data_IF_342749337490
#
_entry.id   IF_342749337490
#
_cell.length_a   1.000
_cell.length_b   1.000
_cell.length_c   1.000
_cell.angle_alpha   90.00
_cell.angle_beta   90.00
_cell.angle_gamma   90.00
#
_symmetry.space_group_name_H-M   'P 1'
#
loop_
_entity.id
_entity.type
_entity.pdbx_description
1 polymer ?
#
# COMPACT_ATOMS: atom_id res chain seq x y z
N UNK A 1 -6.60 26.59 -3.03
CA UNK A 1 -4.74 26.81 -3.66
C UNK A 1 -4.14 26.05 -2.43
N UNK A 2 -3.42 25.14 -2.96
CA UNK A 2 -2.61 24.51 -1.62
C UNK A 2 -1.43 24.66 -2.61
N UNK A 3 0.28 24.62 -1.50
CA UNK A 3 1.28 25.01 -2.47
C UNK A 3 1.34 23.83 -2.07
N UNK A 4 2.31 22.94 -3.05
CA UNK A 4 2.66 21.87 -2.93
C UNK A 4 4.26 21.76 -2.81
N UNK A 5 5.33 21.64 -1.94
CA UNK A 5 6.69 21.52 -2.54
C UNK A 5 6.96 20.22 -3.09
N UNK A 6 7.49 19.83 -4.10
CA UNK A 6 8.42 18.84 -4.39
C UNK A 6 9.64 18.44 -3.67
N UNK A 7 9.30 17.06 -3.52
CA UNK A 7 10.56 16.30 -2.54
C UNK A 7 12.21 16.49 -3.34
N UNK A 8 11.84 16.32 -4.47
CA UNK A 8 12.80 15.94 -5.03
C UNK A 8 13.60 17.57 -5.79
N UNK A 9 12.51 18.25 -6.02
CA UNK A 9 13.45 19.28 -7.27
C UNK A 9 13.57 20.49 -6.19
N UNK A 10 12.85 20.67 -5.13
CA UNK A 10 12.17 21.76 -4.15
C UNK A 10 11.24 22.66 -4.89
N UNK A 11 10.67 22.57 -6.00
CA UNK A 11 9.86 23.70 -6.89
C UNK A 11 8.46 23.42 -6.04
N UNK A 12 8.29 24.65 -6.11
CA UNK A 12 6.43 24.79 -5.63
C UNK A 12 6.06 24.40 -6.33
N UNK A 13 4.77 23.56 -6.34
CA UNK A 13 3.74 23.82 -7.44
C UNK A 13 2.53 24.50 -6.74
N UNK A 14 1.86 24.97 -7.33
CA UNK A 14 0.10 25.70 -6.96
C UNK A 14 -0.51 24.97 -7.49
N UNK A 15 -1.23 24.17 -6.66
CA UNK A 15 -2.62 23.65 -7.27
C UNK A 15 -4.09 23.42 -6.71
N UNK A 16 -4.87 23.58 -7.77
CA UNK A 16 -5.84 24.24 -7.12
C UNK A 16 -6.49 22.60 -6.16
N UNK A 17 -6.60 21.34 -6.63
CA UNK A 17 -7.04 20.61 -6.46
C UNK A 17 -6.23 19.47 -6.51
N UNK A 18 -5.47 18.57 -5.89
CA UNK A 18 -4.46 17.68 -5.51
C UNK A 18 -4.58 16.27 -6.48
N UNK A 19 -5.27 16.13 -7.05
CA UNK A 19 -5.19 15.04 -7.74
C UNK A 19 -4.48 13.94 -7.69
N UNK A 20 -4.87 12.56 -6.98
CA UNK A 20 -4.00 11.08 -7.38
C UNK A 20 -3.41 11.38 -8.15
N UNK A 21 -1.71 11.36 -7.82
CA UNK A 21 -0.83 10.88 -9.36
C UNK A 21 -0.76 11.99 -9.95
N UNK A 22 -0.96 13.44 -9.52
CA UNK A 22 -0.17 14.56 -10.14
C UNK A 22 1.40 14.70 -9.74
N UNK A 23 2.16 14.29 -11.07
CA UNK A 23 3.48 14.20 -11.08
C UNK A 23 4.05 15.69 -11.09
N UNK A 24 5.08 15.84 -10.93
CA UNK A 24 6.16 17.03 -11.01
C UNK A 24 6.51 17.25 -12.46
N UNK A 25 6.07 18.50 -13.01
CA UNK A 25 6.25 18.63 -14.43
C UNK A 25 7.87 18.98 -14.68
N UNK A 26 8.77 19.10 -14.21
CA UNK A 26 10.03 19.41 -14.10
C UNK A 26 11.20 18.18 -13.79
N UNK A 27 10.56 17.09 -12.83
CA UNK A 27 11.34 15.97 -12.22
C UNK A 27 10.72 15.06 -12.50
N UNK A 28 9.42 14.77 -12.85
CA UNK A 28 8.84 13.41 -13.20
C UNK A 28 8.25 12.76 -11.70
N UNK A 29 8.74 13.13 -10.92
CA UNK A 29 7.84 12.67 -9.47
C UNK A 29 6.88 12.88 -9.26
N UNK A 30 5.98 12.34 -8.43
CA UNK A 30 4.52 11.81 -7.61
C UNK A 30 4.59 12.98 -6.76
N UNK A 31 3.92 14.48 -7.13
CA UNK A 31 3.81 15.11 -5.95
C UNK A 31 2.60 14.84 -4.95
N UNK A 32 3.12 14.16 -4.14
CA UNK A 32 2.30 13.86 -3.21
C UNK A 32 2.43 14.86 -2.00
N UNK A 33 1.33 15.16 -1.72
CA UNK A 33 0.88 15.70 -0.45
C UNK A 33 1.96 15.86 0.29
N UNK A 34 2.37 16.72 1.25
CA UNK A 34 2.93 16.27 2.07
C UNK A 34 2.69 15.11 3.77
N UNK A 35 1.60 14.59 3.43
CA UNK A 35 1.27 13.28 4.77
C UNK A 35 0.60 12.39 3.33
N UNK A 36 1.02 11.94 2.27
CA UNK A 36 1.21 10.61 1.86
C UNK A 36 1.93 9.67 2.62
N UNK A 37 2.05 9.34 3.37
CA UNK A 37 2.52 8.21 3.99
C UNK A 37 1.29 7.34 4.02
N UNK A 38 1.27 6.51 2.65
CA UNK A 38 0.41 5.13 2.38
C UNK A 38 0.91 4.03 3.32
N UNK A 39 0.26 4.30 4.34
CA UNK A 39 0.38 3.76 5.75
C UNK A 39 0.07 2.28 5.17
N UNK A 40 0.84 1.34 4.30
CA UNK A 40 0.91 -0.54 4.40
C UNK A 40 0.18 -0.75 5.27
N UNK A 41 -0.55 -0.57 5.88
CA UNK A 41 -1.11 -1.64 7.47
C UNK A 41 -1.26 -2.79 7.82
N UNK A 42 -0.44 -3.43 8.16
CA UNK A 42 -0.78 -4.98 7.48
C UNK A 42 -1.94 -5.35 9.03
N UNK A 43 -3.24 -6.26 7.46
CA UNK A 43 -4.69 -6.04 7.87
C UNK A 43 -4.26 -7.61 9.20
N UNK A 44 -3.59 -8.52 9.39
CA UNK A 44 -3.24 -9.04 10.46
C UNK A 44 -3.08 -8.80 11.37
N UNK A 45 -1.61 -8.10 12.11
CA UNK A 45 -1.02 -7.86 12.85
C UNK A 45 -1.44 -6.22 13.20
N UNK A 46 -2.20 -5.66 12.50
CA UNK A 46 -2.68 -4.29 12.82
C UNK A 46 -1.48 -3.33 12.67
N UNK A 47 0.01 -3.79 12.06
CA UNK A 47 1.41 -2.84 12.25
C UNK A 47 1.29 -2.42 11.10
N UNK A 48 2.27 -1.29 11.02
CA UNK A 48 2.66 -0.84 9.62
C UNK A 48 3.81 -1.62 8.97
N UNK A 49 3.69 -1.95 7.97
CA UNK A 49 4.36 -2.36 6.68
C UNK A 49 5.32 -1.51 6.36
N UNK A 50 6.91 -1.56 6.69
CA UNK A 50 7.79 -1.05 6.53
C UNK A 50 8.30 -0.97 4.85
N UNK A 51 8.98 0.00 4.49
CA UNK A 51 9.58 -0.22 3.21
C UNK A 51 10.62 -0.87 3.11
N UNK A 52 11.42 -1.49 4.28
CA UNK A 52 11.98 -2.78 3.72
C UNK A 52 11.65 -4.01 4.25
N UNK A 53 10.28 -3.96 4.91
CA UNK A 53 9.34 -5.28 5.08
C UNK A 53 8.84 -5.90 3.46
N UNK A 54 8.67 -7.41 3.20
CA UNK A 54 8.12 -7.74 2.15
C UNK A 54 6.61 -7.56 2.33
N UNK A 55 5.79 -6.94 1.20
CA UNK A 55 4.25 -6.67 1.33
C UNK A 55 3.78 -7.51 0.20
N UNK A 56 2.76 -8.21 1.05
CA UNK A 56 1.56 -8.89 0.09
C UNK A 56 0.06 -8.44 0.21
N UNK A 57 -0.19 -8.02 -1.50
CA UNK A 57 -1.51 -7.65 -1.41
C UNK A 57 -2.48 -9.01 -2.13
N UNK A 58 -4.01 -9.05 -1.30
CA UNK A 58 -4.72 -10.17 -1.70
C UNK A 58 -4.93 -9.88 -3.50
N UNK A 59 -4.86 -10.71 -4.27
CA UNK A 59 -5.31 -10.22 -5.29
C UNK A 59 -6.85 -9.82 -5.87
N UNK A 60 -8.13 -10.13 -4.31
CA UNK A 60 -9.42 -10.60 -4.84
C UNK A 60 -10.13 -9.18 -4.25
N UNK A 61 -9.10 -8.75 -2.87
CA UNK A 61 -9.48 -8.31 -2.27
C UNK A 61 -8.95 -6.45 -1.62
N UNK A 62 -7.32 -6.74 -2.58
CA UNK A 62 -6.70 -5.80 -2.32
C UNK A 62 -5.82 -5.13 -0.83
N UNK A 63 -6.05 -6.15 0.36
CA UNK A 63 -6.30 -5.74 1.55
C UNK A 63 -4.72 -6.21 1.60
N UNK A 64 -3.70 -5.02 1.80
CA UNK A 64 -2.10 -5.79 2.63
C UNK A 64 -2.03 -6.14 3.80
N UNK A 65 -0.99 -7.16 3.85
CA UNK A 65 -0.62 -8.02 4.90
C UNK A 65 1.36 -8.25 4.54
N UNK A 66 2.16 -8.14 5.85
CA UNK A 66 3.27 -8.99 5.76
C UNK A 66 3.44 -10.30 5.28
N UNK A 67 4.70 -10.39 4.26
CA UNK A 67 4.44 -11.48 3.63
C UNK A 67 4.00 -12.98 4.41
N UNK A 68 5.00 -12.76 6.04
CA UNK A 68 4.96 -13.48 7.27
C UNK A 68 3.74 -13.48 7.63
N UNK A 69 2.98 -13.04 7.77
CA UNK A 69 1.32 -12.90 8.23
C UNK A 69 0.77 -13.37 7.43
N UNK A 70 0.65 -13.21 6.11
CA UNK A 70 0.49 -13.62 5.11
C UNK A 70 0.01 -15.10 5.00
N UNK A 71 1.67 -15.79 5.34
CA UNK A 71 1.78 -17.20 5.23
C UNK A 71 1.08 -17.72 6.41
N UNK A 72 1.18 -17.11 7.65
CA UNK A 72 0.90 -17.98 9.11
C UNK A 72 -0.45 -17.81 9.28
N UNK A 73 -1.07 -16.85 8.33
CA UNK A 73 -2.52 -16.97 8.24
C UNK A 73 -3.39 -18.14 6.67
N UNK A 74 -1.71 -18.79 6.29
CA UNK A 74 -2.73 -19.62 5.25
C UNK A 74 -3.17 -18.96 4.14
N UNK A 75 -2.77 -17.41 4.19
CA UNK A 75 -3.78 -16.97 3.10
C UNK A 75 -4.48 -15.44 3.63
N UNK A 76 -5.25 -14.82 2.56
CA UNK A 76 -6.68 -13.73 2.85
C UNK A 76 -6.89 -14.04 4.22
N UNK A 77 -6.60 -13.45 5.74
CA UNK A 77 -7.84 -12.96 6.34
C UNK A 77 -9.00 -12.27 6.56
N UNK A 78 -9.72 -11.88 5.29
CA UNK A 78 -10.92 -11.24 5.08
C UNK A 78 -11.89 -12.49 4.81
N UNK A 79 -12.80 -12.31 5.77
CA UNK A 79 -13.95 -13.05 5.58
C UNK A 79 -14.68 -13.25 4.21
N UNK A 80 -14.95 -14.66 4.02
CA UNK A 80 -15.37 -15.05 2.67
C UNK A 80 -14.52 -14.56 1.12
N UNK A 81 -13.00 -14.13 1.20
CA UNK A 81 -12.28 -14.22 0.22
C UNK A 81 -12.15 -15.76 -0.60
N UNK A 82 -11.89 -15.18 -1.84
CA UNK A 82 -11.51 -16.58 -2.20
C UNK A 82 -10.22 -16.90 -2.29
N UNK A 83 -9.10 -16.24 -1.58
CA UNK A 83 -7.68 -16.34 -1.48
C UNK A 83 -7.74 -17.30 0.28
N UNK A 84 -8.79 -16.81 0.87
CA UNK A 84 -9.21 -17.55 1.95
C UNK A 84 -8.01 -18.78 2.46
N UNK A 85 -6.97 -19.19 2.94
CA UNK A 85 -6.49 -21.01 3.12
C UNK A 85 -5.65 -21.27 1.48
N UNK A 86 -5.65 -20.33 1.22
CA UNK A 86 -4.76 -20.33 -0.36
C UNK A 86 -3.65 -21.19 -0.48
N UNK A 87 -3.17 -21.28 0.89
CA UNK A 87 -1.79 -21.50 0.95
C UNK A 87 -1.61 -22.65 1.97
N UNK A 88 -2.31 -23.13 2.44
CA UNK A 88 -3.10 -23.96 3.25
C UNK A 88 -2.34 -25.72 2.71
N UNK A 89 -1.64 -26.40 3.61
CA UNK A 89 -1.67 -27.67 2.72
C UNK A 89 -2.86 -28.28 2.22
N UNK A 90 -2.88 -28.94 1.00
CA UNK A 90 -3.95 -29.70 0.84
C UNK A 90 -4.05 -30.88 1.75
N UNK A 91 -4.95 -30.53 2.58
CA UNK A 91 -5.19 -31.50 3.41
C UNK A 91 -5.83 -32.71 2.83
N UNK A 92 -5.49 -34.15 2.11
CA UNK A 92 -5.96 -35.24 1.73
C UNK A 92 -6.84 -36.00 2.69
N UNK A 93 -7.94 -35.85 2.57
CA UNK A 93 -9.08 -36.58 3.02
C UNK A 93 -8.35 -38.02 2.93
#
# INVERSE_FOLDING_TARGET
MKQIKCPTCSRIAEIADPVPGTSCPNCSSVLVGENAQVSNVCFFCKQEIRPNETAIFCPACGVEYHADCWLDNDGCGTEGCEYQDCLAPMELP
#
